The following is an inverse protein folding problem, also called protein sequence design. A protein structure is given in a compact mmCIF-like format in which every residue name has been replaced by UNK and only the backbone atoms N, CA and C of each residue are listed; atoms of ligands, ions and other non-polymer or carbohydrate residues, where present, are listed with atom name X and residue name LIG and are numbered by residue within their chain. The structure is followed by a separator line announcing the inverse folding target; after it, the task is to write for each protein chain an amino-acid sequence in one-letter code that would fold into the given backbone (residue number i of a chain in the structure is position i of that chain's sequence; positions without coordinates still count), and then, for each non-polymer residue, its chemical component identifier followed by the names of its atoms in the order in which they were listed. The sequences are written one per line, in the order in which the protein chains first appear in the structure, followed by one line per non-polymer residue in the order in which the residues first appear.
data_IF_637599464119
#
_entry.id   IF_637599464119
#
_cell.length_a   1.000
_cell.length_b   1.000
_cell.length_c   1.000
_cell.angle_alpha   90.00
_cell.angle_beta   90.00
_cell.angle_gamma   90.00
#
_symmetry.space_group_name_H-M   'P 1'
#
loop_
_entity.id
_entity.type
_entity.pdbx_description
1 polymer ?
#
# COMPACT_ATOMS: atom_id res chain seq x y z
N UNK A 1 -23.47 0.54 -69.29
CA UNK A 1 -22.40 -0.36 -70.29
C UNK A 1 -22.79 0.52 -71.90
N UNK A 2 -21.86 0.70 -72.10
CA UNK A 2 -21.32 1.45 -73.74
C UNK A 2 -22.05 0.46 -74.97
N UNK A 3 -23.04 1.16 -75.51
CA UNK A 3 -23.49 0.69 -76.97
C UNK A 3 -22.62 0.72 -77.83
N UNK A 4 -21.83 -0.44 -78.17
CA UNK A 4 -21.02 -1.18 -79.26
C UNK A 4 -21.39 -0.58 -80.65
N UNK A 5 -22.17 -0.12 -80.74
CA UNK A 5 -23.14 0.14 -82.09
C UNK A 5 -22.56 1.80 -82.26
N UNK A 6 -22.22 2.13 -81.74
CA UNK A 6 -21.67 4.13 -81.68
C UNK A 6 -20.25 3.77 -82.29
N UNK A 7 -19.45 2.62 -82.37
CA UNK A 7 -18.15 2.45 -82.76
C UNK A 7 -18.43 1.96 -83.99
N UNK A 8 -19.28 1.50 -84.63
CA UNK A 8 -19.68 1.02 -86.20
C UNK A 8 -19.49 1.90 -86.95
N UNK A 9 -18.34 2.47 -88.14
CA UNK A 9 -18.28 3.75 -88.82
C UNK A 9 -19.58 3.21 -90.30
N UNK A 10 -20.17 4.14 -90.33
CA UNK A 10 -21.03 4.50 -91.66
C UNK A 10 -20.39 4.71 -92.74
N UNK A 11 -20.27 3.46 -93.72
CA UNK A 11 -19.29 3.81 -95.01
C UNK A 11 -20.44 4.40 -96.12
N UNK A 12 -20.06 5.26 -96.71
CA UNK A 12 -21.10 6.00 -97.79
C UNK A 12 -20.60 4.90 -99.20
N UNK A 13 -21.03 4.55 -100.03
CA UNK A 13 -21.29 3.55 -101.11
C UNK A 13 -21.61 4.81 -102.25
N UNK A 14 -20.91 5.84 -102.33
CA UNK A 14 -20.53 6.77 -103.11
C UNK A 14 -19.22 6.84 -104.05
N UNK A 15 -18.77 6.21 -104.94
CA UNK A 15 -17.48 6.60 -105.64
C UNK A 15 -17.14 7.96 -105.32
N UNK A 16 -15.91 8.49 -105.44
CA UNK A 16 -15.84 10.08 -105.91
C UNK A 16 -16.50 10.54 -107.22
N UNK A 17 -16.52 11.69 -106.88
CA UNK A 17 -17.60 12.46 -108.06
C UNK A 17 -16.68 13.01 -108.75
N UNK A 18 -16.55 12.27 -109.85
CA UNK A 18 -15.15 12.88 -110.93
C UNK A 18 -16.04 13.20 -112.11
N UNK A 19 -15.70 14.68 -112.31
CA UNK A 19 -15.62 15.88 -113.35
C UNK A 19 -16.07 14.92 -114.36
N UNK A 20 -15.16 13.87 -114.56
CA UNK A 20 -15.15 13.25 -116.21
C UNK A 20 -16.89 12.42 -116.07
N UNK A 21 -17.46 11.98 -115.07
CA UNK A 21 -18.84 11.04 -115.78
C UNK A 21 -19.85 12.01 -115.20
N UNK A 22 -20.04 13.59 -115.15
CA UNK A 22 -21.12 14.51 -114.87
C UNK A 22 -21.95 15.05 -116.37
N UNK A 23 -22.79 14.80 -116.53
CA UNK A 23 -23.50 15.41 -117.82
C UNK A 23 -23.49 16.86 -117.84
N UNK A 24 -21.91 17.14 -118.45
CA UNK A 24 -21.28 18.65 -118.67
C UNK A 24 -22.28 19.48 -119.56
N UNK A 25 -23.40 19.00 -120.75
CA UNK A 25 -23.91 19.84 -121.43
C UNK A 25 -25.27 20.03 -120.93
N UNK A 26 -25.83 19.27 -119.74
CA UNK A 26 -26.77 19.71 -118.94
C UNK A 26 -26.94 21.00 -118.19
N UNK A 27 -25.53 20.37 -117.15
CA UNK A 27 -25.52 21.05 -115.79
C UNK A 27 -24.35 22.49 -115.66
N UNK A 28 -25.38 23.68 -115.19
CA UNK A 28 -24.73 24.89 -115.51
C UNK A 28 -23.51 24.65 -114.61
N UNK A 29 -22.27 25.20 -114.35
CA UNK A 29 -21.22 25.91 -113.76
C UNK A 29 -21.61 25.29 -112.47
N UNK A 30 -22.23 26.26 -112.01
CA UNK A 30 -22.45 26.54 -110.53
C UNK A 30 -23.03 25.22 -110.19
N UNK A 31 -23.91 24.52 -110.70
CA UNK A 31 -25.06 23.17 -110.11
C UNK A 31 -23.80 22.16 -109.98
N UNK A 32 -22.59 22.07 -111.35
CA UNK A 32 -21.31 21.27 -111.57
C UNK A 32 -20.59 21.60 -110.05
N UNK A 33 -20.07 22.37 -109.93
CA UNK A 33 -19.19 22.93 -108.77
C UNK A 33 -20.17 22.29 -106.90
N UNK A 34 -21.67 22.71 -107.46
CA UNK A 34 -22.40 22.40 -105.97
C UNK A 34 -22.47 20.79 -106.04
N UNK A 35 -22.78 20.09 -106.95
CA UNK A 35 -22.78 18.54 -106.91
C UNK A 35 -20.89 18.02 -106.71
N UNK A 36 -19.89 18.55 -107.09
CA UNK A 36 -18.98 18.12 -106.61
C UNK A 36 -18.71 18.67 -105.18
N UNK A 37 -18.78 19.83 -104.41
CA UNK A 37 -18.71 19.95 -103.27
C UNK A 37 -19.17 19.19 -102.15
N UNK A 38 -20.46 19.20 -102.70
CA UNK A 38 -21.79 18.00 -102.08
C UNK A 38 -21.38 16.41 -101.76
N UNK A 39 -20.47 16.36 -102.86
CA UNK A 39 -19.64 14.60 -102.37
C UNK A 39 -18.77 14.87 -101.70
N UNK A 40 -17.94 16.06 -101.41
CA UNK A 40 -17.06 15.83 -100.35
C UNK A 40 -17.51 16.36 -99.32
N UNK A 41 -18.49 17.09 -99.06
CA UNK A 41 -18.89 17.48 -97.79
C UNK A 41 -19.80 16.42 -96.91
N UNK A 42 -20.85 15.94 -97.69
CA UNK A 42 -20.95 14.12 -97.56
C UNK A 42 -20.21 13.39 -97.13
N UNK A 43 -18.92 13.30 -97.15
CA UNK A 43 -17.61 12.60 -97.10
C UNK A 43 -17.48 13.17 -95.76
N UNK A 44 -17.37 14.27 -95.39
CA UNK A 44 -16.71 14.75 -94.67
C UNK A 44 -17.32 14.96 -92.99
N UNK A 45 -18.80 15.05 -93.41
CA UNK A 45 -19.63 14.76 -92.54
C UNK A 45 -19.93 13.57 -91.82
N UNK A 46 -19.85 12.50 -92.49
CA UNK A 46 -19.34 10.68 -92.41
C UNK A 46 -18.72 10.73 -91.47
N UNK A 47 -17.41 11.38 -92.00
CA UNK A 47 -15.80 11.56 -91.05
C UNK A 47 -16.03 11.49 -89.60
N UNK A 48 -16.97 12.86 -89.27
CA UNK A 48 -17.25 13.80 -88.87
C UNK A 48 -17.69 12.88 -87.70
N UNK A 49 -19.11 12.54 -87.90
CA UNK A 49 -20.17 11.54 -87.79
C UNK A 49 -19.75 10.55 -86.72
N UNK A 50 -18.80 9.60 -87.88
CA UNK A 50 -18.14 8.32 -87.44
C UNK A 50 -17.21 9.19 -85.76
N UNK A 51 -16.26 10.01 -85.79
CA UNK A 51 -15.58 10.30 -84.81
C UNK A 51 -16.73 10.55 -84.16
N UNK A 52 -17.06 10.98 -84.53
CA UNK A 52 -18.18 11.55 -82.46
C UNK A 52 -19.02 10.43 -81.99
N UNK A 53 -19.27 9.37 -82.89
CA UNK A 53 -19.53 8.02 -82.59
C UNK A 53 -18.51 7.37 -81.61
N UNK A 54 -17.28 7.50 -82.23
CA UNK A 54 -16.33 6.97 -81.47
C UNK A 54 -15.78 7.71 -80.11
N UNK A 55 -15.68 8.59 -79.98
CA UNK A 55 -15.70 9.64 -78.72
C UNK A 55 -16.97 9.44 -77.90
N UNK A 56 -18.20 9.02 -78.54
CA UNK A 56 -19.39 8.82 -77.34
C UNK A 56 -19.07 7.45 -76.86
N UNK A 57 -18.30 6.61 -77.60
CA UNK A 57 -18.34 5.29 -77.37
C UNK A 57 -17.17 5.18 -76.05
N UNK A 58 -16.43 5.47 -76.44
CA UNK A 58 -14.98 5.74 -75.31
C UNK A 58 -15.28 6.63 -74.03
N UNK A 59 -16.09 7.89 -74.23
CA UNK A 59 -16.33 7.99 -73.21
C UNK A 59 -17.81 7.51 -72.17
N UNK A 60 -18.47 6.18 -73.14
CA UNK A 60 -19.46 5.35 -72.13
C UNK A 60 -18.95 4.29 -71.79
N UNK A 61 -17.67 3.67 -72.51
CA UNK A 61 -16.80 2.95 -71.99
C UNK A 61 -15.95 3.15 -70.28
N UNK A 62 -15.58 4.56 -70.78
CA UNK A 62 -14.74 5.45 -69.01
C UNK A 62 -15.70 5.44 -68.10
N UNK A 63 -17.39 5.57 -68.80
CA UNK A 63 -18.34 5.88 -67.74
C UNK A 63 -18.46 4.50 -67.07
N UNK A 64 -18.41 3.30 -68.06
CA UNK A 64 -18.99 2.13 -67.03
C UNK A 64 -17.63 1.51 -66.16
N UNK A 65 -16.22 1.73 -66.42
CA UNK A 65 -15.38 1.67 -65.42
C UNK A 65 -15.73 2.47 -64.42
N UNK A 66 -15.87 3.73 -64.58
CA UNK A 66 -16.28 4.52 -63.07
C UNK A 66 -17.05 4.13 -62.37
N UNK A 67 -18.73 3.38 -63.23
CA UNK A 67 -19.58 2.92 -62.42
C UNK A 67 -18.92 1.45 -61.60
N UNK A 68 -17.65 0.87 -61.94
CA UNK A 68 -17.71 -0.17 -61.46
C UNK A 68 -16.70 0.38 -60.18
N UNK A 69 -15.66 1.12 -60.43
CA UNK A 69 -14.55 2.17 -59.14
C UNK A 69 -15.64 2.54 -58.00
N UNK A 70 -16.94 3.70 -58.50
CA UNK A 70 -17.79 3.91 -57.46
C UNK A 70 -18.49 2.62 -56.57
N UNK A 71 -18.81 1.78 -56.97
CA UNK A 71 -19.29 0.71 -56.20
C UNK A 71 -18.36 -0.03 -55.49
N UNK A 72 -16.78 0.33 -55.57
CA UNK A 72 -15.98 -0.74 -54.83
C UNK A 72 -15.66 0.27 -53.85
N UNK A 73 -15.64 2.18 -54.16
CA UNK A 73 -15.49 2.93 -52.84
C UNK A 73 -16.76 2.78 -52.10
N UNK A 74 -17.98 2.41 -52.67
CA UNK A 74 -18.94 2.40 -51.72
C UNK A 74 -19.19 1.28 -50.88
N UNK A 75 -18.91 0.47 -51.24
CA UNK A 75 -18.52 -1.30 -50.48
C UNK A 75 -17.41 -0.66 -49.50
N UNK A 76 -16.53 0.04 -49.44
CA UNK A 76 -15.26 -0.15 -48.46
C UNK A 76 -15.59 1.03 -47.71
N UNK A 77 -16.18 2.09 -48.33
CA UNK A 77 -17.60 3.66 -47.42
C UNK A 77 -18.14 3.09 -46.21
N UNK A 78 -19.14 1.86 -46.59
CA UNK A 78 -19.96 1.19 -45.77
C UNK A 78 -19.13 0.80 -44.83
N UNK A 79 -18.25 -0.20 -45.37
CA UNK A 79 -17.46 -1.14 -44.08
C UNK A 79 -16.45 -0.05 -43.22
N UNK A 80 -15.99 0.90 -43.52
CA UNK A 80 -15.39 1.88 -42.64
C UNK A 80 -16.08 2.44 -41.72
N UNK A 81 -17.30 2.71 -42.29
CA UNK A 81 -18.68 2.96 -41.07
C UNK A 81 -19.21 2.32 -39.96
N UNK A 82 -19.04 0.76 -40.47
CA UNK A 82 -19.73 0.03 -39.70
C UNK A 82 -18.11 -0.16 -38.55
N UNK A 83 -16.94 -0.22 -38.90
CA UNK A 83 -15.69 -0.27 -38.17
C UNK A 83 -15.66 1.02 -37.36
N UNK A 84 -15.90 2.19 -37.68
CA UNK A 84 -15.98 3.66 -36.80
C UNK A 84 -16.78 3.36 -35.73
N UNK A 85 -18.46 2.69 -36.32
CA UNK A 85 -19.65 2.94 -35.52
C UNK A 85 -19.17 1.47 -34.10
N UNK A 86 -18.81 0.28 -34.21
CA UNK A 86 -18.07 -0.38 -32.82
C UNK A 86 -17.09 0.17 -32.41
N UNK A 87 -16.14 0.81 -33.23
CA UNK A 87 -14.91 1.96 -32.18
C UNK A 87 -15.03 2.97 -31.42
N UNK A 88 -16.20 3.72 -31.65
CA UNK A 88 -17.17 4.53 -30.97
C UNK A 88 -17.84 4.14 -29.49
N UNK A 89 -18.37 2.86 -29.67
CA UNK A 89 -18.97 2.01 -28.59
C UNK A 89 -17.97 1.84 -27.56
N UNK A 90 -16.63 1.05 -28.07
CA UNK A 90 -15.19 0.00 -27.57
C UNK A 90 -14.74 1.16 -26.72
N UNK A 91 -14.77 2.93 -27.23
CA UNK A 91 -14.17 3.81 -26.97
C UNK A 91 -14.72 4.48 -25.59
N UNK A 92 -16.33 4.52 -26.16
CA UNK A 92 -16.68 4.59 -24.49
C UNK A 92 -17.06 4.28 -24.06
N UNK A 93 -16.98 2.43 -23.88
CA UNK A 93 -17.03 1.55 -22.75
C UNK A 93 -15.43 1.82 -21.89
N UNK A 94 -14.24 2.09 -22.51
CA UNK A 94 -13.24 2.11 -21.84
C UNK A 94 -13.49 3.15 -21.12
N UNK A 95 -13.56 4.31 -21.63
CA UNK A 95 -14.00 5.37 -20.70
C UNK A 95 -14.68 5.79 -19.49
N UNK A 96 -15.93 4.63 -19.49
CA UNK A 96 -16.45 4.17 -18.37
C UNK A 96 -15.53 3.31 -17.30
N UNK A 97 -15.10 2.46 -17.87
CA UNK A 97 -14.47 1.76 -17.39
C UNK A 97 -13.07 1.85 -16.53
N UNK A 98 -12.30 3.38 -17.01
CA UNK A 98 -11.59 4.08 -16.63
C UNK A 98 -11.72 4.89 -15.25
N UNK A 99 -13.04 5.53 -15.39
CA UNK A 99 -14.06 6.30 -14.56
C UNK A 99 -13.90 5.22 -13.38
N UNK A 100 -14.44 4.49 -13.84
CA UNK A 100 -14.94 3.39 -12.46
C UNK A 100 -13.65 3.06 -11.39
N UNK A 101 -12.44 2.58 -12.74
CA UNK A 101 -11.36 2.49 -11.60
C UNK A 101 -10.93 3.60 -11.03
N UNK A 102 -10.87 4.89 -11.55
CA UNK A 102 -10.19 6.02 -10.72
C UNK A 102 -11.39 6.31 -9.52
N UNK A 103 -12.54 5.94 -9.20
CA UNK A 103 -13.24 6.14 -7.87
C UNK A 103 -12.70 4.68 -7.17
N UNK A 104 -12.43 3.54 -7.59
CA UNK A 104 -11.57 2.14 -6.70
C UNK A 104 -10.23 3.07 -6.23
N UNK A 105 -9.34 3.83 -7.37
CA UNK A 105 -8.33 3.94 -6.82
C UNK A 105 -7.92 5.07 -5.61
N UNK A 106 -9.19 6.32 -5.95
CA UNK A 106 -9.40 7.38 -4.98
C UNK A 106 -9.74 6.68 -3.51
N UNK A 107 -10.94 5.47 -3.50
CA UNK A 107 -11.03 4.62 -2.51
C UNK A 107 -9.63 4.19 -1.30
N UNK A 108 -9.33 3.12 -2.29
CA UNK A 108 -7.85 2.77 -1.82
C UNK A 108 -6.87 3.74 -1.48
N UNK A 109 -6.45 5.12 -1.95
CA UNK A 109 -5.96 6.51 -1.38
C UNK A 109 -6.01 6.13 0.04
N UNK A 110 -6.81 6.74 0.19
CA UNK A 110 -8.33 6.54 1.43
C UNK A 110 -8.11 6.07 2.89
N UNK A 111 -8.36 4.50 2.79
CA UNK A 111 -7.65 3.70 3.17
C UNK A 111 -6.67 3.18 3.57
N UNK A 112 -5.20 3.46 2.39
CA UNK A 112 -4.05 3.60 2.79
C UNK A 112 -3.48 4.73 3.60
N UNK A 113 -4.26 5.61 3.49
CA UNK A 113 -3.77 6.83 4.90
C UNK A 113 -4.14 6.89 6.14
N UNK A 114 -5.40 6.18 5.95
CA UNK A 114 -5.80 5.80 7.11
C UNK A 114 -4.96 5.00 7.71
N UNK A 115 -4.89 3.90 7.22
CA UNK A 115 -3.91 2.69 8.04
C UNK A 115 -2.67 3.31 8.33
N UNK A 116 -1.88 4.01 7.98
CA UNK A 116 -0.81 5.01 8.08
C UNK A 116 -0.53 5.88 8.92
N UNK A 117 -1.93 6.21 9.28
CA UNK A 117 -1.91 7.16 11.02
C UNK A 117 -2.30 5.75 11.87
N UNK A 118 -2.75 5.10 11.56
CA UNK A 118 -2.89 3.68 12.72
C UNK A 118 -1.58 2.82 13.12
N UNK A 119 -0.86 2.90 11.61
CA UNK A 119 0.07 2.24 12.18
C UNK A 119 1.30 3.12 13.05
N UNK A 120 1.36 4.54 12.61
CA UNK A 120 2.34 5.70 13.61
C UNK A 120 1.74 5.76 15.15
N UNK A 121 -0.10 5.53 15.06
CA UNK A 121 -0.40 5.74 16.85
C UNK A 121 -0.10 4.35 17.24
N UNK A 122 0.16 2.70 16.67
CA UNK A 122 0.68 1.96 17.71
C UNK A 122 1.69 2.09 17.60
N UNK A 123 2.98 2.44 16.82
CA UNK A 123 4.41 2.86 17.29
C UNK A 123 4.49 3.58 18.39
N UNK A 124 3.68 4.55 18.58
CA UNK A 124 3.70 5.13 19.65
C UNK A 124 3.26 4.67 21.01
N UNK A 125 2.12 3.65 21.39
CA UNK A 125 1.62 2.90 22.01
C UNK A 125 2.53 1.94 22.34
N UNK A 126 3.45 1.11 21.63
CA UNK A 126 4.81 0.22 21.74
C UNK A 126 5.75 0.79 22.08
N UNK A 127 5.99 1.89 21.51
CA UNK A 127 7.67 2.32 22.11
C UNK A 127 7.00 2.80 23.85
N UNK A 128 5.93 3.63 23.77
CA UNK A 128 5.58 3.72 25.44
C UNK A 128 5.37 2.58 26.27
N UNK A 129 5.15 1.49 25.89
CA UNK A 129 4.84 -0.04 26.62
C UNK A 129 6.40 -0.32 26.73
N UNK A 130 6.75 -0.14 25.79
CA UNK A 130 8.83 -0.65 25.84
C UNK A 130 9.49 0.21 27.35
N UNK A 131 9.59 1.53 27.21
CA UNK A 131 10.12 1.98 28.29
C UNK A 131 9.38 1.81 29.46
N UNK A 132 7.83 1.49 30.04
CA UNK A 132 7.41 1.19 31.10
C UNK A 132 7.94 -0.02 31.69
N UNK A 133 8.09 -1.19 30.61
CA UNK A 133 8.86 -2.48 30.77
C UNK A 133 10.08 -2.30 31.26
N UNK A 134 10.80 -1.55 30.78
CA UNK A 134 11.75 -1.64 30.74
C UNK A 134 12.57 -0.90 32.19
N UNK A 135 11.84 0.20 32.51
CA UNK A 135 11.51 1.11 33.96
C UNK A 135 11.02 -0.32 34.91
N UNK A 136 9.90 -1.00 34.66
CA UNK A 136 10.01 -2.41 35.71
C UNK A 136 10.79 -3.12 35.83
N UNK A 137 11.33 -4.06 34.79
CA UNK A 137 12.69 -4.14 34.87
C UNK A 137 13.73 -3.83 35.45
N UNK A 138 14.16 -2.75 35.68
CA UNK A 138 14.95 -2.12 36.31
C UNK A 138 14.22 -1.41 37.61
N UNK A 139 13.75 -1.52 38.16
CA UNK A 139 13.10 -1.49 39.65
C UNK A 139 12.39 -2.58 40.41
N UNK A 140 12.38 -3.45 39.72
CA UNK A 140 10.99 -4.85 40.65
C UNK A 140 12.46 -5.63 41.22
N UNK A 141 11.59 -6.07 42.53
CA UNK A 141 12.34 -6.91 43.61
C UNK A 141 12.28 -8.63 42.46
N UNK A 142 13.48 -9.55 42.14
CA UNK A 142 13.52 -10.50 41.62
C UNK A 142 13.31 -11.95 42.50
N UNK A 143 12.21 -12.71 42.46
CA UNK A 143 12.23 -13.90 43.16
C UNK A 143 13.19 -14.94 42.66
N UNK A 144 13.69 -14.79 41.60
CA UNK A 144 15.15 -15.32 41.44
C UNK A 144 16.51 -14.91 41.13
N UNK A 145 16.66 -14.26 41.49
CA UNK A 145 18.01 -13.38 41.26
C UNK A 145 18.95 -14.07 43.04
N UNK A 146 19.74 -14.25 42.64
CA UNK A 146 20.76 -15.03 43.56
C UNK A 146 21.86 -13.39 44.45
N UNK A 147 22.25 -12.37 43.80
CA UNK A 147 22.39 -11.18 43.98
C UNK A 147 21.18 -10.27 45.07
N UNK A 148 22.30 -9.48 46.37
CA UNK A 148 21.47 -9.15 46.96
C UNK A 148 20.80 -8.20 46.57
N UNK A 149 19.31 -7.48 47.12
CA UNK A 149 18.57 -6.45 46.23
C UNK A 149 18.90 -5.61 47.70
N UNK A 150 18.48 -4.49 47.36
CA UNK A 150 18.31 -3.02 48.24
C UNK A 150 16.54 -2.51 47.92
N UNK A 151 16.29 -2.30 48.99
CA UNK A 151 15.12 -1.81 49.29
C UNK A 151 15.47 -0.03 49.85
N UNK A 152 14.71 1.23 49.19
CA UNK A 152 15.02 2.30 49.48
C UNK A 152 14.04 2.64 51.18
N UNK A 153 13.25 1.51 50.97
CA UNK A 153 12.04 1.90 51.99
C UNK A 153 11.80 0.54 53.41
N UNK A 154 11.14 1.41 54.06
CA UNK A 154 10.95 0.18 55.07
C UNK A 154 9.85 -0.87 54.49
N UNK A 155 10.33 -2.13 55.43
CA UNK A 155 9.50 -3.70 54.58
C UNK A 155 8.31 -3.93 55.51
N UNK A 156 7.02 -3.96 55.02
CA UNK A 156 6.10 -4.26 56.00
C UNK A 156 5.87 -6.21 55.50
N UNK A 157 5.42 -7.26 56.13
CA UNK A 157 4.90 -8.26 55.56
C UNK A 157 3.63 -9.00 56.62
N UNK A 158 2.88 -9.65 55.96
CA UNK A 158 1.77 -10.24 56.60
C UNK A 158 1.92 -11.09 58.25
N UNK A 159 2.95 -11.70 58.06
CA UNK A 159 3.07 -13.22 59.27
C UNK A 159 4.42 -12.58 59.56
N UNK A 160 4.81 -13.33 59.38
CA UNK A 160 6.69 -13.47 59.34
C UNK A 160 7.85 -13.41 58.57
N UNK A 161 8.81 -12.89 58.78
CA UNK A 161 10.18 -13.09 57.84
C UNK A 161 10.63 -14.68 58.22
N UNK A 162 11.10 -15.09 56.91
CA UNK A 162 12.14 -16.45 56.49
C UNK A 162 13.27 -16.49 55.97
N UNK A 163 14.53 -17.29 56.08
CA UNK A 163 15.06 -17.75 55.54
C UNK A 163 15.70 -18.88 55.67
N UNK A 164 15.62 -19.67 53.83
CA UNK A 164 16.01 -20.86 53.75
C UNK A 164 14.36 -21.75 53.73
N UNK A 165 13.39 -20.92 53.91
CA UNK A 165 12.40 -21.82 54.60
C UNK A 165 11.85 -21.73 55.62
N UNK A 166 13.06 -21.42 56.78
CA UNK A 166 12.67 -21.68 58.55
C UNK A 166 11.82 -20.15 58.53
N UNK A 167 11.36 -19.86 59.82
CA UNK A 167 10.55 -18.85 60.11
C UNK A 167 11.79 -18.03 61.02
N UNK A 168 12.04 -16.32 60.68
CA UNK A 168 13.44 -16.12 61.55
C UNK A 168 12.54 -14.59 62.66
N UNK A 169 11.70 -14.12 62.09
CA UNK A 169 10.73 -13.00 62.95
C UNK A 169 9.47 -12.96 62.88
N UNK A 170 9.07 -12.91 64.13
CA UNK A 170 7.10 -13.28 63.96
C UNK A 170 6.71 -11.87 64.19
N UNK A 171 5.35 -11.73 64.57
CA UNK A 171 4.94 -10.77 65.61
C UNK A 171 5.68 -10.22 66.46
N UNK A 172 6.22 -8.55 66.82
CA UNK A 172 6.27 -8.81 68.42
C UNK A 172 5.57 -9.18 69.28
N UNK A 173 6.37 -9.70 70.38
CA UNK A 173 5.91 -10.17 71.51
C UNK A 173 5.53 -9.21 72.76
N UNK A 174 4.18 -9.38 73.13
CA UNK A 174 3.86 -8.31 74.09
C UNK A 174 3.77 -9.16 75.29
N UNK A 175 3.34 -8.27 76.43
CA UNK A 175 3.47 -8.42 77.85
C UNK A 175 4.62 -8.00 78.46
N UNK A 176 5.59 -7.60 78.26
CA UNK A 176 6.88 -7.65 78.70
C UNK A 176 6.52 -6.11 79.60
N UNK A 177 7.63 -6.15 80.56
CA UNK A 177 7.64 -4.89 81.83
C UNK A 177 9.31 -5.09 81.65
N UNK A 178 9.12 -3.66 81.61
CA UNK A 178 10.66 -3.24 80.86
C UNK A 178 11.46 -3.13 81.83
N UNK A 179 12.25 -3.56 81.76
CA UNK A 179 13.94 -3.59 83.45
C UNK A 179 14.35 -2.45 83.61
N UNK A 180 14.46 -1.55 84.92
CA UNK A 180 15.23 -0.63 85.44
C UNK A 180 16.21 -0.74 86.03
N UNK A 181 17.43 0.47 85.74
CA UNK A 181 18.53 0.46 86.19
C UNK A 181 19.72 0.50 85.00
N UNK A 182 20.44 0.44 85.08
CA UNK A 182 21.97 0.62 84.34
C UNK A 182 21.88 -0.49 83.34
N UNK A 183 22.36 -0.36 82.43
CA UNK A 183 22.66 -1.14 81.52
C UNK A 183 24.40 -1.44 81.38
N UNK A 184 24.70 -2.93 81.29
CA UNK A 184 26.32 -2.97 81.08
C UNK A 184 26.31 -3.47 79.11
N UNK A 185 26.91 -3.34 78.87
CA UNK A 185 27.49 -3.59 77.65
C UNK A 185 29.02 -3.65 77.54
N UNK A 186 29.99 -3.48 78.70
CA UNK A 186 31.13 -3.85 78.67
C UNK A 186 31.38 -4.92 79.06
N UNK A 187 32.78 -5.09 79.20
CA UNK A 187 33.32 -6.39 80.03
C UNK A 187 32.36 -7.55 80.40
N UNK A 188 32.44 -8.69 80.59
CA UNK A 188 31.97 -9.61 80.66
C UNK A 188 32.41 -11.11 81.23
N UNK A 189 32.89 -11.71 82.01
CA UNK A 189 33.49 -13.03 81.91
C UNK A 189 32.67 -13.90 82.90
N UNK A 190 31.85 -14.92 81.50
CA UNK A 190 30.90 -15.85 81.65
C UNK A 190 31.55 -17.20 82.19
N UNK A 191 32.60 -16.95 82.19
CA UNK A 191 33.31 -18.12 83.30
C UNK A 191 33.94 -17.46 84.70
N UNK A 192 34.13 -16.63 84.82
CA UNK A 192 34.06 -16.56 86.60
C UNK A 192 34.04 -17.18 87.65
N UNK A 193 34.38 -18.07 88.01
CA UNK A 193 34.68 -18.82 89.16
C UNK A 193 34.68 -17.96 90.50
N UNK A 194 34.10 -18.30 91.42
CA UNK A 194 33.98 -17.72 92.96
C UNK A 194 34.65 -19.03 93.48
N UNK A 195 36.02 -18.68 94.37
CA UNK A 195 36.31 -19.47 95.84
C UNK A 195 35.19 -19.66 96.90
N UNK A 196 34.81 -20.27 97.44
CA UNK A 196 34.26 -20.84 98.37
C UNK A 196 34.94 -21.82 99.61
N UNK A 197 35.13 -20.99 100.50
CA UNK A 197 36.22 -21.62 101.97
C UNK A 197 34.74 -22.41 102.81
N UNK A 198 35.29 -22.77 103.91
CA UNK A 198 34.49 -23.74 104.72
C UNK A 198 33.76 -22.97 105.61
N UNK A 199 34.30 -21.85 106.10
CA UNK A 199 34.16 -20.47 107.04
C UNK A 199 33.49 -19.42 106.19
N UNK A 200 32.66 -18.67 106.64
CA UNK A 200 32.54 -16.86 106.42
C UNK A 200 33.41 -16.61 106.06
N UNK A 201 33.28 -16.12 104.93
CA UNK A 201 34.48 -15.03 104.09
C UNK A 201 33.66 -13.89 103.42
N UNK A 202 33.42 -12.58 103.99
CA UNK A 202 32.91 -11.67 103.64
C UNK A 202 33.23 -11.31 102.28
N UNK A 203 34.43 -11.28 101.51
CA UNK A 203 35.26 -11.18 100.17
C UNK A 203 34.59 -12.15 98.97
N UNK A 204 34.53 -13.50 99.43
CA UNK A 204 33.93 -14.19 98.61
C UNK A 204 32.39 -14.04 98.22
N UNK A 205 31.35 -13.71 99.13
CA UNK A 205 29.95 -13.59 99.11
C UNK A 205 29.75 -12.29 97.87
N UNK A 206 30.99 -11.17 98.37
CA UNK A 206 30.77 -9.66 97.76
C UNK A 206 31.25 -9.75 96.34
N UNK A 207 32.01 -10.96 96.00
CA UNK A 207 32.27 -10.86 94.32
C UNK A 207 31.16 -11.94 93.85
N UNK A 208 30.84 -12.64 94.14
CA UNK A 208 29.59 -13.16 93.22
C UNK A 208 28.22 -11.73 93.66
N UNK A 209 28.13 -11.42 94.67
CA UNK A 209 27.19 -10.29 95.04
C UNK A 209 27.26 -9.36 93.83
N UNK A 210 28.67 -8.98 93.40
CA UNK A 210 29.43 -7.82 92.37
C UNK A 210 28.79 -8.43 90.96
N UNK A 211 29.34 -9.90 91.41
CA UNK A 211 28.98 -10.27 89.79
C UNK A 211 27.25 -10.39 89.06
N UNK A 212 26.66 -10.91 90.23
CA UNK A 212 25.33 -10.99 89.92
C UNK A 212 24.84 -9.23 89.62
N UNK A 213 24.99 -8.65 90.37
CA UNK A 213 24.38 -7.10 89.87
C UNK A 213 25.25 -6.97 88.83
N UNK A 214 26.68 -7.16 87.88
CA UNK A 214 26.79 -7.17 86.99
C UNK A 214 26.05 -8.04 85.80
N UNK A 215 25.88 -9.21 85.75
CA UNK A 215 24.80 -10.41 85.10
C UNK A 215 23.46 -9.37 84.71
N UNK A 216 22.91 -9.32 86.20
CA UNK A 216 21.35 -7.86 85.82
C UNK A 216 21.30 -7.44 84.83
N UNK A 217 22.68 -6.28 85.00
CA UNK A 217 22.97 -5.71 84.26
C UNK A 217 23.04 -5.85 82.56
N UNK A 218 23.99 -6.93 82.08
CA UNK A 218 23.60 -7.56 81.43
C UNK A 218 22.53 -8.21 80.61
N UNK A 219 22.05 -8.93 81.06
CA UNK A 219 20.83 -9.23 81.19
C UNK A 219 19.78 -7.99 80.30
N UNK A 220 19.50 -6.72 81.62
CA UNK A 220 18.59 -5.77 81.06
C UNK A 220 18.97 -5.07 79.92
N UNK A 221 20.85 -4.83 79.19
CA UNK A 221 21.43 -4.35 77.98
C UNK A 221 20.60 -5.24 76.94
N UNK A 222 20.63 -6.69 76.91
CA UNK A 222 20.04 -8.00 76.32
C UNK A 222 18.56 -7.69 75.94
N UNK A 223 17.96 -6.80 76.69
CA UNK A 223 16.09 -6.54 76.77
C UNK A 223 16.12 -5.06 76.29
N UNK A 224 16.88 -4.15 76.75
CA UNK A 224 16.81 -3.25 75.63
C UNK A 224 17.29 -2.81 74.36
N UNK A 225 18.28 -4.10 73.76
CA UNK A 225 18.11 -4.03 72.49
C UNK A 225 17.02 -4.70 71.42
N UNK A 226 16.53 -5.76 72.24
CA UNK A 226 15.39 -6.19 71.90
C UNK A 226 14.15 -5.41 71.99
N UNK A 227 14.02 -4.90 72.36
CA UNK A 227 12.86 -3.96 72.73
C UNK A 227 13.10 -2.84 71.45
N UNK A 228 14.09 -2.27 71.59
CA UNK A 228 14.91 -0.90 70.83
C UNK A 228 14.46 -1.68 68.94
N UNK A 229 15.05 -2.69 68.82
CA UNK A 229 14.46 -2.97 68.00
C UNK A 229 12.55 -4.19 67.27
N UNK A 230 12.27 -3.76 68.29
CA UNK A 230 11.23 -3.67 68.22
C UNK A 230 10.28 -5.14 68.45
N UNK A 231 11.73 -6.24 69.01
CA UNK A 231 11.30 -8.01 68.79
C UNK A 231 10.35 -8.11 70.26
N UNK A 232 10.53 -7.32 71.08
CA UNK A 232 9.44 -7.32 72.29
C UNK A 232 9.13 -5.63 72.75
N UNK A 233 7.76 -5.92 72.94
CA UNK A 233 7.46 -4.41 74.06
C UNK A 233 7.87 -3.97 75.28
#
# INVERSE_FOLDING_TARGET
MADPSLNNPVVIQATRLDASILPRNVFSNSYLLYVIAQGTDVGAIAGKANEAGQGAYDAQVKNDEQDVELADHEARIKQLRIDVDDHESRITANTKAITALNVRVTTAEGEIATLQTNVSALDGRVTTAENNISALQADYVSKTATTSQSLASPLNVTTSYSVGGKKVVGARQTGWTAATGTANKGAFNADLTFAVSDTYTQSEIQAIANALIAERRRTKALEDALRAHGLID
#
